data_IF_377202447175
#
_entry.id   IF_377202447175
#
_cell.length_a   1.000
_cell.length_b   1.000
_cell.length_c   1.000
_cell.angle_alpha   90.00
_cell.angle_beta   90.00
_cell.angle_gamma   90.00
#
_symmetry.space_group_name_H-M   'P 1'
#
loop_
_entity.id
_entity.type
_entity.pdbx_description
1 polymer ?
#
# COMPACT_ATOMS: atom_id res chain seq x y z
N UNK A 1 21.29 7.95 6.36
CA UNK A 1 20.50 8.38 7.39
C UNK A 1 19.23 8.93 5.94
N UNK A 2 18.17 8.06 6.06
CA UNK A 2 17.14 8.65 5.25
C UNK A 2 16.31 9.95 4.99
N UNK A 3 16.19 9.97 3.57
CA UNK A 3 16.12 11.84 3.16
C UNK A 3 14.57 11.86 3.64
N UNK A 4 14.26 12.90 4.45
CA UNK A 4 12.87 13.58 4.60
C UNK A 4 12.10 13.69 3.67
N UNK A 5 12.73 14.07 2.49
CA UNK A 5 12.74 14.75 1.31
C UNK A 5 11.41 13.04 0.53
N UNK A 6 12.78 12.19 0.37
CA UNK A 6 12.03 10.95 -0.01
C UNK A 6 11.01 10.30 0.87
N UNK A 7 11.29 10.68 1.90
CA UNK A 7 10.04 10.29 3.29
C UNK A 7 8.65 10.81 2.65
N UNK A 8 8.37 12.13 2.58
CA UNK A 8 7.31 13.17 2.33
C UNK A 8 7.41 12.52 0.68
N UNK A 9 7.82 12.17 -0.21
CA UNK A 9 7.33 11.56 -1.41
C UNK A 9 6.48 10.23 -1.43
N UNK A 10 7.05 9.07 -0.61
CA UNK A 10 6.73 8.32 -0.32
C UNK A 10 5.38 7.98 0.16
N UNK A 11 5.16 9.57 1.30
CA UNK A 11 4.03 9.68 2.85
C UNK A 11 3.05 9.97 1.85
N UNK A 12 2.89 11.17 0.87
CA UNK A 12 1.68 11.68 0.06
C UNK A 12 1.68 10.77 -1.44
N UNK A 13 2.76 9.91 -1.87
CA UNK A 13 2.17 9.56 -2.84
C UNK A 13 1.78 8.04 -1.97
N UNK A 14 1.81 7.43 -0.99
CA UNK A 14 0.84 6.48 -0.44
C UNK A 14 -0.26 7.21 -0.27
N UNK A 15 -0.81 8.24 -0.10
CA UNK A 15 -1.95 8.89 0.64
C UNK A 15 -2.76 9.17 -0.66
N UNK A 16 -2.11 9.57 -1.80
CA UNK A 16 -2.79 9.35 -3.42
C UNK A 16 -3.19 8.66 -3.64
N UNK A 17 -2.04 7.06 -3.69
CA UNK A 17 -2.84 6.46 -4.01
C UNK A 17 -3.55 5.81 -3.08
N UNK A 18 -4.19 6.30 -1.77
CA UNK A 18 -5.18 5.41 -0.89
C UNK A 18 -6.20 5.60 -1.41
N UNK A 19 -6.34 7.04 -2.11
CA UNK A 19 -7.96 7.54 -2.08
C UNK A 19 -8.01 6.58 -3.74
N UNK A 20 -7.11 6.54 -4.86
CA UNK A 20 -7.64 6.11 -5.35
C UNK A 20 -7.50 4.94 -5.94
N UNK A 21 -7.06 3.97 -4.78
CA UNK A 21 -7.66 2.60 -4.68
C UNK A 21 -8.57 2.39 -3.97
N UNK A 22 -9.29 3.72 -2.86
CA UNK A 22 -10.50 3.27 -2.15
C UNK A 22 -11.80 3.67 -3.43
N UNK A 23 -11.60 4.73 -4.40
CA UNK A 23 -12.35 5.16 -5.91
C UNK A 23 -12.86 3.35 -6.61
N UNK A 24 -11.18 3.08 -6.70
CA UNK A 24 -11.38 1.88 -7.44
C UNK A 24 -12.15 0.72 -6.94
N UNK A 25 -12.49 0.93 -6.35
CA UNK A 25 -13.81 0.36 -5.73
C UNK A 25 -15.17 0.04 -6.33
N UNK A 26 -15.49 1.21 -6.76
CA UNK A 26 -16.92 1.25 -8.09
C UNK A 26 -16.57 -0.05 -9.30
N UNK A 27 -15.29 0.27 -9.89
CA UNK A 27 -15.08 -0.52 -10.83
C UNK A 27 -15.75 -1.90 -10.88
N UNK A 28 -15.23 -2.07 -10.02
CA UNK A 28 -15.60 -4.23 -9.42
C UNK A 28 -16.87 -3.80 -9.01
N UNK A 29 -17.02 -3.49 -8.15
CA UNK A 29 -18.23 -3.39 -7.09
C UNK A 29 -19.39 -3.59 -8.36
N UNK A 30 -19.51 -2.57 -9.41
CA UNK A 30 -20.32 -2.52 -10.31
C UNK A 30 -20.42 -3.95 -11.38
N UNK A 31 -19.42 -4.68 -11.42
CA UNK A 31 -19.98 -5.61 -11.91
C UNK A 31 -20.48 -6.94 -11.74
N UNK A 32 -21.69 -6.80 -12.51
CA UNK A 32 -22.48 -8.18 -12.44
C UNK A 32 -21.84 -9.80 -11.81
N UNK A 33 -21.21 -10.26 -12.17
CA UNK A 33 -20.17 -10.98 -11.73
C UNK A 33 -19.69 -11.22 -10.21
N UNK A 34 -19.32 -9.81 -9.73
CA UNK A 34 -18.70 -9.14 -8.45
C UNK A 34 -20.21 -9.46 -7.09
N UNK A 35 -21.36 -8.68 -7.88
CA UNK A 35 -22.32 -8.60 -7.39
C UNK A 35 -23.21 -9.90 -6.72
N UNK A 36 -23.20 -11.22 -7.90
CA UNK A 36 -23.54 -12.53 -7.57
C UNK A 36 -22.60 -13.06 -6.78
N UNK A 37 -21.36 -12.01 -6.33
CA UNK A 37 -20.26 -13.44 -5.41
C UNK A 37 -21.61 -14.30 -4.04
N UNK A 38 -21.26 -15.72 -3.75
CA UNK A 38 -21.70 -15.79 -2.41
C UNK A 38 -21.33 -14.40 -1.06
N UNK A 39 -22.50 -14.29 -0.68
CA UNK A 39 -22.22 -13.53 0.42
C UNK A 39 -20.92 -13.25 1.12
N UNK A 40 -20.62 -14.10 1.69
CA UNK A 40 -18.97 -13.97 2.29
C UNK A 40 -17.89 -13.89 1.65
N UNK A 41 -17.71 -14.13 0.03
CA UNK A 41 -17.19 -13.78 -0.94
C UNK A 41 -16.90 -12.26 -1.14
N UNK A 42 -17.98 -11.75 -1.44
CA UNK A 42 -18.52 -10.68 -1.51
C UNK A 42 -18.38 -9.63 -0.17
N UNK A 43 -18.63 -9.77 1.05
CA UNK A 43 -18.22 -8.95 1.98
C UNK A 43 -16.59 -8.94 2.17
N UNK A 44 -16.05 -10.32 2.08
CA UNK A 44 -14.22 -10.21 2.07
C UNK A 44 -13.98 -9.40 1.56
N UNK A 45 -14.27 -9.49 0.06
CA UNK A 45 -13.36 -9.19 -0.74
C UNK A 45 -13.96 -7.61 -0.75
N UNK A 46 -14.89 -6.69 -0.49
CA UNK A 46 -15.49 -5.56 -0.28
C UNK A 46 -14.41 -5.04 0.92
N UNK A 47 -14.28 -5.35 2.22
CA UNK A 47 -13.82 -5.06 3.17
C UNK A 47 -12.26 -5.02 3.40
N UNK A 48 -11.54 -6.22 2.56
CA UNK A 48 -10.20 -6.55 2.29
C UNK A 48 -9.97 -5.34 1.21
N UNK A 49 -11.17 -5.02 0.09
CA UNK A 49 -10.25 -3.67 -0.39
C UNK A 49 -10.36 -2.54 0.38
N UNK A 50 -11.16 -2.13 1.16
CA UNK A 50 -11.11 -1.07 2.36
C UNK A 50 -9.82 -0.95 3.25
N UNK A 51 -10.05 -2.38 3.58
CA UNK A 51 -8.56 -2.33 4.37
C UNK A 51 -7.38 -2.07 3.78
N UNK A 52 -7.24 -2.65 2.37
CA UNK A 52 -6.30 -2.10 1.68
C UNK A 52 -5.69 -0.54 1.63
N UNK A 53 -6.82 -0.03 1.37
CA UNK A 53 -7.14 1.98 1.60
C UNK A 53 -6.16 1.97 2.83
N UNK A 54 -7.11 1.42 3.66
CA UNK A 54 -6.42 1.78 5.07
C UNK A 54 -5.32 1.52 5.48
N UNK A 55 -4.39 0.73 5.09
CA UNK A 55 -2.97 0.47 4.94
C UNK A 55 -1.92 1.10 4.23
N UNK A 56 -2.60 1.98 3.22
CA UNK A 56 -1.71 2.48 2.53
C UNK A 56 -1.99 4.01 2.91
N UNK A 57 -3.19 4.37 3.92
CA UNK A 57 -3.30 5.72 4.89
C UNK A 57 -2.25 5.34 5.86
N UNK A 58 -2.08 4.14 6.32
CA UNK A 58 -1.07 4.26 7.20
C UNK A 58 0.61 4.13 7.06
N UNK A 59 0.26 3.55 6.01
CA UNK A 59 1.96 3.80 4.92
C UNK A 59 2.37 4.89 5.13
N UNK A 60 1.13 5.84 4.69
CA UNK A 60 1.38 7.37 4.53
C UNK A 60 1.74 8.46 5.97
N UNK A 61 1.01 8.28 7.00
CA UNK A 61 1.12 8.49 8.24
C UNK A 61 2.66 7.80 8.76
N UNK A 62 3.06 7.05 8.71
CA UNK A 62 4.39 6.74 9.05
C UNK A 62 5.58 7.23 8.77
N UNK A 63 5.34 7.43 6.60
CA UNK A 63 6.39 8.02 6.15
C UNK A 63 6.48 9.56 6.83
N UNK A 64 5.42 10.20 6.81
CA UNK A 64 5.09 11.35 7.17
C UNK A 64 5.68 11.72 8.85
N UNK A 65 5.71 10.81 9.93
CA UNK A 65 6.04 10.74 10.96
C UNK A 65 7.43 10.40 10.94
N UNK A 66 8.09 9.39 10.15
CA UNK A 66 9.76 9.64 10.07
C UNK A 66 10.06 10.62 9.33
N UNK A 67 9.53 11.53 8.47
CA UNK A 67 10.24 12.29 7.76
C UNK A 67 10.42 13.81 8.74
N UNK A 68 9.48 13.21 9.75
CA UNK A 68 9.73 14.94 10.88
C UNK A 68 11.06 14.33 11.89
N UNK A 69 11.15 13.09 12.20
CA UNK A 69 12.51 12.58 12.56
C UNK A 69 13.31 11.15 12.10
N UNK A 70 13.71 11.40 10.76
CA UNK A 70 14.53 10.30 10.24
C UNK A 70 15.79 9.28 10.45
N UNK A 71 16.08 9.90 12.25
CA UNK A 71 16.95 8.88 12.68
C UNK A 71 16.01 7.96 13.80
N UNK A 72 15.01 8.17 13.80
CA UNK A 72 13.81 6.99 13.88
C UNK A 72 14.31 5.70 13.51
N UNK A 73 14.58 5.91 12.24
CA UNK A 73 14.83 4.63 11.48
C UNK A 73 16.31 3.77 11.82
N UNK A 74 16.66 4.11 12.49
CA UNK A 74 17.93 3.68 12.80
C UNK A 74 17.35 2.53 14.11
N UNK A 75 16.34 2.78 14.68
CA UNK A 75 16.01 1.99 15.81
C UNK A 75 15.26 0.39 15.13
N UNK A 76 15.34 -0.35 15.51
CA UNK A 76 14.94 -1.91 15.19
C UNK A 76 13.54 -1.78 15.06
N UNK A 77 12.55 -1.72 15.90
CA UNK A 77 11.32 -1.26 15.72
C UNK A 77 11.04 -0.62 14.57
N UNK A 78 11.14 0.84 14.05
CA UNK A 78 10.87 1.48 12.85
C UNK A 78 11.42 0.90 11.83
N UNK A 79 12.32 0.47 11.77
CA UNK A 79 12.83 -0.44 10.70
C UNK A 79 12.21 -1.64 10.34
N UNK A 80 11.73 -2.26 11.14
CA UNK A 80 10.85 -3.96 11.10
C UNK A 80 9.71 -2.98 10.51
N UNK A 81 9.01 -2.38 10.85
CA UNK A 81 7.87 -1.52 10.51
C UNK A 81 8.01 -1.14 9.07
N UNK A 82 8.97 -0.29 8.62
CA UNK A 82 9.58 -0.31 7.47
C UNK A 82 9.22 -1.17 6.54
N UNK A 83 10.38 -2.80 6.78
CA UNK A 83 10.17 -3.23 5.88
C UNK A 83 9.20 -4.04 5.91
N UNK A 84 8.15 -4.16 6.70
CA UNK A 84 7.08 -4.88 6.59
C UNK A 84 5.70 -4.51 5.60
N UNK A 85 5.85 -3.12 5.42
CA UNK A 85 4.92 -2.00 4.99
C UNK A 85 5.82 -2.86 3.48
N UNK A 86 7.10 -2.93 2.75
CA UNK A 86 7.54 -3.33 1.40
C UNK A 86 7.00 -4.86 1.03
N UNK A 87 7.16 -5.19 2.42
CA UNK A 87 6.92 -6.67 2.38
C UNK A 87 5.76 -7.20 2.01
N UNK A 88 4.66 -6.42 2.37
CA UNK A 88 3.09 -6.46 2.45
C UNK A 88 2.97 -6.09 0.90
N UNK A 89 3.40 -4.67 0.12
CA UNK A 89 3.20 -4.34 -1.03
C UNK A 89 3.74 -5.10 -1.53
N UNK A 90 5.43 -5.62 -1.92
CA UNK A 90 6.05 -6.77 -3.07
C UNK A 90 4.94 -7.93 -2.95
N UNK A 91 4.03 -8.79 -1.52
CA UNK A 91 3.17 -9.94 -1.96
C UNK A 91 1.99 -9.46 -2.55
N UNK A 92 1.44 -8.37 -2.26
CA UNK A 92 0.14 -8.09 -2.58
C UNK A 92 0.79 -8.24 -4.15
N UNK A 93 1.74 -7.02 -4.57
CA UNK A 93 2.26 -7.26 -5.98
C UNK A 93 2.32 -8.68 -6.78
N UNK A 94 3.07 -9.50 -6.45
CA UNK A 94 3.13 -11.23 -6.60
C UNK A 94 1.38 -11.51 -6.73
N UNK A 95 1.05 -11.02 -6.45
CA UNK A 95 -0.55 -11.92 -6.00
C UNK A 95 -1.23 -11.39 -6.95
N UNK A 96 -0.96 -9.97 -7.24
CA UNK A 96 -1.90 -9.55 -8.95
C UNK A 96 -1.30 -9.62 -9.99
N UNK A 97 -0.18 -10.00 -9.95
CA UNK A 97 0.53 -10.71 -11.28
C UNK A 97 0.14 -11.69 -11.96
N UNK A 98 0.54 -12.78 -10.72
CA UNK A 98 0.49 -13.99 -10.57
C UNK A 98 -1.53 -13.87 -11.28
N UNK A 99 -2.15 -13.59 -11.02
CA UNK A 99 -3.65 -13.62 -11.61
C UNK A 99 -4.35 -12.55 -12.72
N UNK A 100 -3.26 -12.17 -12.87
CA UNK A 100 -3.12 -11.61 -14.25
C UNK A 100 -3.87 -9.99 -14.31
N UNK A 101 -4.10 -9.48 -13.09
CA UNK A 101 -4.07 -8.08 -12.69
C UNK A 101 -2.84 -7.19 -12.95
N UNK A 102 -2.04 -7.09 -14.00
CA UNK A 102 -0.86 -6.91 -14.20
C UNK A 102 -0.74 -5.34 -13.71
N UNK A 103 -1.50 -4.43 -14.16
CA UNK A 103 -1.23 -3.36 -13.97
C UNK A 103 -1.25 -2.35 -12.40
N UNK A 104 -2.19 -3.29 -11.65
CA UNK A 104 -2.20 -2.96 -10.10
C UNK A 104 -0.95 -3.86 -9.56
N UNK A 105 -0.53 -4.51 -10.15
CA UNK A 105 0.74 -5.30 -10.15
C UNK A 105 1.92 -4.60 -9.68
N UNK A 106 1.88 -3.83 -10.97
CA UNK A 106 3.51 -3.48 -10.99
C UNK A 106 3.60 -1.80 -10.49
N UNK A 107 2.06 -1.50 -10.46
CA UNK A 107 1.95 -0.12 -9.33
C UNK A 107 2.67 -0.35 -8.22
N UNK A 108 1.93 -1.44 -7.49
CA UNK A 108 1.92 -1.69 -6.15
C UNK A 108 3.82 -2.81 -6.11
N UNK A 109 4.47 -2.96 -7.02
CA UNK A 109 5.80 -3.47 -6.87
C UNK A 109 6.41 -2.26 -6.99
N UNK A 110 6.50 -0.98 -7.70
CA UNK A 110 6.74 0.84 -7.66
C UNK A 110 6.84 1.07 -6.28
N UNK A 111 5.64 0.93 -5.72
CA UNK A 111 5.53 1.70 -4.90
C UNK A 111 5.87 1.32 -3.42
N UNK A 112 6.31 -0.28 -3.25
CA UNK A 112 7.01 -1.05 -2.85
C UNK A 112 9.00 -0.69 -2.56
N UNK A 113 8.89 -0.42 -3.97
CA UNK A 113 10.47 -0.05 -3.92
C UNK A 113 10.89 1.53 -3.60
N UNK A 114 9.62 2.32 -3.93
CA UNK A 114 9.65 3.86 -3.64
C UNK A 114 9.45 3.39 -1.96
N UNK A 115 8.83 3.02 -1.32
CA UNK A 115 8.88 2.77 0.02
C UNK A 115 10.37 2.13 0.65
N UNK A 116 10.86 0.86 0.21
CA UNK A 116 12.31 0.28 0.44
C UNK A 116 12.97 1.19 0.38
N UNK A 117 13.08 2.44 -1.04
CA UNK A 117 14.20 3.28 -0.97
C UNK A 117 14.37 4.33 -0.12
N UNK A 118 12.86 5.40 0.52
CA UNK A 118 12.73 6.24 1.44
C UNK A 118 13.28 6.05 2.47
N UNK A 119 12.86 4.43 3.24
CA UNK A 119 13.03 4.26 4.55
C UNK A 119 14.06 2.93 4.79
N UNK A 120 14.65 2.24 3.64
CA UNK A 120 15.61 1.17 4.08
C UNK A 120 16.89 1.41 3.42
N UNK A 121 17.18 2.35 2.39
CA UNK A 121 18.65 3.08 1.59
C UNK A 121 18.72 3.97 2.98
#
# INVERSE_FOLDING_TARGET
MPDPTLLKVAGYGSLAVAFSHAAAAKEFRNLRAFQELPNIAYTRSTVGWYQGSGFLILTALLNLSWAQNPKSLDEPLQRSMAALLVLISWASSAWYIRRGVKASGFLTAFAGVLQAWAALH
#
